data_IF_749483788963
#
_entry.id   IF_749483788963
#
_cell.length_a   1.000
_cell.length_b   1.000
_cell.length_c   1.000
_cell.angle_alpha   90.00
_cell.angle_beta   90.00
_cell.angle_gamma   90.00
#
_symmetry.space_group_name_H-M   'P 1'
#
loop_
_entity.id
_entity.type
_entity.pdbx_description
1 polymer ?
#
# COMPACT_ATOMS: atom_id res chain seq x y z
N UNK A 1 -15.84 0.23 -9.15
CA UNK A 1 -14.62 0.36 -9.26
C UNK A 1 -13.96 1.00 -7.56
N UNK A 2 -12.61 0.65 -6.73
CA UNK A 2 -12.57 0.91 -5.62
C UNK A 2 -11.68 1.66 -5.79
N UNK A 3 -11.62 3.19 -5.04
CA UNK A 3 -10.66 4.24 -4.63
C UNK A 3 -10.00 4.05 -3.77
N UNK A 4 -8.71 4.51 -3.87
CA UNK A 4 -7.65 4.09 -2.79
C UNK A 4 -7.02 6.10 -2.45
N UNK A 5 -6.18 6.02 -1.89
CA UNK A 5 -5.48 7.31 -1.46
C UNK A 5 -4.20 6.96 -0.84
N UNK A 6 -2.92 7.62 -0.61
CA UNK A 6 -1.89 7.40 -0.11
C UNK A 6 -2.32 7.19 1.82
N UNK A 7 -1.49 6.37 2.12
CA UNK A 7 -1.44 5.57 3.36
C UNK A 7 -3.17 4.99 3.86
N UNK A 8 -3.85 4.74 2.59
CA UNK A 8 -5.35 3.94 2.50
C UNK A 8 -4.51 2.31 3.48
N UNK A 9 -5.20 1.41 4.07
CA UNK A 9 -4.17 0.47 4.67
C UNK A 9 -5.68 -0.72 3.66
N UNK A 10 -4.67 -1.62 2.94
CA UNK A 10 -5.36 -2.30 1.68
C UNK A 10 -4.94 -4.08 1.99
N UNK A 11 -5.28 -5.09 1.82
CA UNK A 11 -5.14 -6.39 2.10
C UNK A 11 -5.45 -7.46 1.33
N UNK A 12 -5.42 -8.52 1.01
CA UNK A 12 -5.83 -9.80 0.77
C UNK A 12 -6.51 -10.58 1.18
N UNK A 13 -7.06 -11.47 0.90
CA UNK A 13 -7.86 -12.78 1.30
C UNK A 13 -7.17 -13.72 2.47
N UNK A 14 -5.84 -13.65 1.92
CA UNK A 14 -5.50 -15.18 2.71
C UNK A 14 -4.67 -14.35 3.56
N UNK A 15 -4.55 -13.31 3.61
CA UNK A 15 -3.84 -12.39 4.87
C UNK A 15 -4.47 -12.49 6.54
N UNK A 16 -4.14 -12.54 7.44
CA UNK A 16 -4.13 -13.15 8.70
C UNK A 16 -3.79 -11.66 9.45
N UNK A 17 -4.53 -10.46 10.30
CA UNK A 17 -4.07 -9.68 10.88
C UNK A 17 -3.09 -8.49 9.93
N UNK A 18 -2.83 -8.60 8.95
CA UNK A 18 -1.44 -7.96 7.84
C UNK A 18 -2.81 -7.21 6.89
N UNK A 19 -2.18 -6.00 6.88
CA UNK A 19 -2.66 -4.91 6.06
C UNK A 19 -1.34 -4.50 5.72
N UNK A 20 -1.13 -3.77 3.93
CA UNK A 20 -0.17 -3.00 3.91
C UNK A 20 -0.70 -1.55 3.36
N UNK A 21 0.01 -0.79 3.50
CA UNK A 21 -0.16 1.39 3.34
C UNK A 21 0.10 0.83 1.62
N UNK A 22 -0.91 2.07 1.14
CA UNK A 22 -0.80 2.39 -0.42
C UNK A 22 0.33 3.75 -0.24
N UNK A 23 1.39 3.59 -0.92
CA UNK A 23 2.09 4.89 -1.61
C UNK A 23 1.98 5.39 -2.48
N UNK A 24 2.07 6.69 -2.68
CA UNK A 24 1.79 7.65 -4.03
C UNK A 24 3.05 8.77 -4.33
N UNK A 25 3.32 8.82 -4.91
CA UNK A 25 5.03 9.77 -5.49
C UNK A 25 4.20 10.92 -4.78
N UNK A 26 2.95 11.55 -5.05
CA UNK A 26 2.30 13.04 -4.46
C UNK A 26 2.37 12.79 -3.25
N UNK A 27 1.62 11.59 -2.76
CA UNK A 27 1.49 11.43 -0.89
C UNK A 27 2.84 11.64 -0.31
N UNK A 28 3.81 10.79 -0.47
CA UNK A 28 4.82 10.74 -0.74
C UNK A 28 6.00 12.00 -0.21
N UNK A 29 5.85 12.88 -1.66
CA UNK A 29 6.03 14.75 -1.24
C UNK A 29 5.27 14.92 -0.15
N UNK A 30 4.25 15.24 -0.62
CA UNK A 30 3.18 16.11 0.61
C UNK A 30 4.10 15.65 2.41
N UNK A 31 4.35 14.16 2.61
CA UNK A 31 4.08 13.90 3.67
C UNK A 31 5.99 14.42 4.22
N UNK A 32 6.84 14.99 3.63
CA UNK A 32 8.05 15.41 3.70
C UNK A 32 7.85 17.27 2.83
N UNK A 33 6.98 17.52 3.01
CA UNK A 33 7.15 19.40 2.25
C UNK A 33 7.63 19.01 0.53
N UNK A 34 7.61 18.11 0.02
CA UNK A 34 8.12 18.28 -1.59
C UNK A 34 6.62 18.81 -2.28
N UNK A 35 7.33 19.55 -3.71
CA UNK A 35 5.72 19.31 -4.62
C UNK A 35 5.55 17.96 -5.22
N UNK A 36 4.30 17.91 -4.92
CA UNK A 36 3.32 16.63 -5.45
C UNK A 36 3.24 16.29 -7.00
N UNK A 37 3.24 17.35 -7.19
CA UNK A 37 3.07 16.75 -8.89
C UNK A 37 3.81 17.06 -9.57
N UNK A 38 5.38 17.76 -9.25
CA UNK A 38 6.49 17.32 -9.79
C UNK A 38 7.16 16.35 -9.07
N UNK A 39 7.13 15.57 -7.72
CA UNK A 39 7.42 14.26 -7.81
C UNK A 39 6.70 13.24 -8.54
N UNK A 40 5.12 13.33 -8.70
CA UNK A 40 4.39 12.81 -9.70
C UNK A 40 5.09 12.71 -11.13
N UNK A 41 5.22 13.42 -11.85
CA UNK A 41 5.60 13.96 -12.91
C UNK A 41 7.04 13.36 -13.17
N UNK A 42 8.35 12.96 -12.11
CA UNK A 42 9.58 12.40 -11.66
C UNK A 42 9.40 11.01 -12.64
N UNK A 43 8.47 10.96 -11.70
CA UNK A 43 8.37 9.21 -11.58
C UNK A 43 7.91 8.65 -13.19
N UNK A 44 6.67 9.12 -13.94
CA UNK A 44 5.98 8.98 -15.03
C UNK A 44 6.84 9.23 -16.08
N UNK A 45 7.90 10.58 -15.81
CA UNK A 45 9.12 10.68 -16.74
C UNK A 45 10.31 9.34 -17.11
N UNK A 46 10.38 9.25 -16.08
CA UNK A 46 11.13 8.07 -15.33
C UNK A 46 10.51 6.66 -15.85
N UNK A 47 9.56 6.44 -16.52
CA UNK A 47 9.08 5.07 -16.38
C UNK A 47 8.54 4.33 -15.20
N UNK A 48 8.81 5.06 -14.41
CA UNK A 48 8.40 4.15 -13.18
C UNK A 48 6.40 4.00 -12.37
N UNK A 49 6.27 3.15 -11.81
CA UNK A 49 5.02 3.62 -11.18
C UNK A 49 4.59 4.65 -10.41
N UNK A 50 3.63 5.16 -10.37
CA UNK A 50 3.28 6.44 -9.02
C UNK A 50 2.57 5.92 -8.07
N UNK A 51 2.21 4.71 -7.74
CA UNK A 51 1.54 4.17 -6.87
C UNK A 51 1.97 2.96 -6.41
N UNK A 52 2.25 2.74 -4.92
CA UNK A 52 3.47 1.00 -4.39
C UNK A 52 2.36 1.17 -3.36
N UNK A 53 2.73 -0.36 -3.03
CA UNK A 53 2.45 -0.62 -1.60
C UNK A 53 3.62 -0.50 -0.50
N UNK A 54 3.49 -0.20 0.27
CA UNK A 54 4.38 -0.37 1.96
C UNK A 54 4.47 -1.50 2.89
N UNK A 55 5.05 -2.44 2.50
CA UNK A 55 5.05 -3.48 4.06
C UNK A 55 6.16 -3.11 5.20
N UNK A 56 5.95 -2.44 6.31
CA UNK A 56 7.44 -2.56 7.09
C UNK A 56 7.65 -4.25 7.66
N UNK A 57 6.94 -5.01 7.75
CA UNK A 57 7.17 -6.40 8.60
C UNK A 57 6.73 -5.66 10.26
N UNK A 58 7.08 -6.80 10.83
CA UNK A 58 6.70 -6.78 12.37
C UNK A 58 7.84 -6.37 13.21
N UNK A 59 7.99 -5.09 14.31
CA UNK A 59 8.70 -4.57 15.10
C UNK A 59 8.16 -5.86 16.50
N UNK A 60 9.46 -6.17 17.43
CA UNK A 60 9.67 -6.94 18.69
C UNK A 60 9.38 -5.73 19.67
N UNK A 61 9.03 -5.75 20.39
CA UNK A 61 8.51 -4.99 21.67
C UNK A 61 9.14 -5.02 22.97
N UNK A 62 9.78 -4.97 23.67
CA UNK A 62 10.44 -5.11 24.52
C UNK A 62 9.07 -5.01 25.92
N UNK A 63 8.74 -4.17 25.75
CA UNK A 63 7.25 -3.45 26.78
C UNK A 63 6.56 -3.80 26.28
N UNK A 64 5.97 -5.13 27.14
CA UNK A 64 4.33 -6.11 26.85
C UNK A 64 3.48 -5.54 26.62
N UNK A 65 2.87 -3.96 27.50
CA UNK A 65 2.34 -3.48 27.24
C UNK A 65 2.11 -2.19 26.37
N UNK A 66 3.06 -1.94 26.11
CA UNK A 66 3.25 -1.13 24.19
C UNK A 66 3.02 -1.94 23.64
N UNK A 67 3.53 -3.43 23.40
CA UNK A 67 3.53 -4.33 22.67
C UNK A 67 1.84 -4.72 22.05
N UNK A 68 1.13 -4.78 23.37
CA UNK A 68 -0.24 -5.00 23.25
C UNK A 68 -1.21 -4.19 22.82
N UNK A 69 -0.93 -2.87 22.62
CA UNK A 69 -1.44 -1.48 22.45
C UNK A 69 -0.74 -1.74 20.83
N UNK A 70 0.32 -1.48 20.48
CA UNK A 70 0.66 -2.12 18.54
C UNK A 70 0.09 -3.28 18.06
N UNK A 71 -0.52 -4.10 18.53
CA UNK A 71 -0.98 -5.25 18.50
C UNK A 71 -2.34 -5.47 18.31
N UNK A 72 -3.19 -4.64 19.34
CA UNK A 72 -4.58 -3.91 18.95
C UNK A 72 -4.53 -2.86 18.09
N UNK A 73 -3.95 -2.00 17.38
CA UNK A 73 -3.67 -0.93 16.20
C UNK A 73 -3.28 -1.65 15.07
N UNK A 74 -3.00 -2.81 15.23
CA UNK A 74 -2.71 -3.56 13.84
C UNK A 74 -4.45 -4.16 13.47
N UNK A 75 -4.51 -5.26 14.47
CA UNK A 75 -5.76 -5.59 14.58
C UNK A 75 -6.88 -4.79 13.95
N UNK A 76 -7.00 -3.70 14.30
CA UNK A 76 -7.80 -2.28 14.21
C UNK A 76 -7.54 -1.79 12.96
N UNK A 77 -6.55 -1.82 12.14
CA UNK A 77 -6.13 -1.17 10.48
C UNK A 77 -7.18 -2.78 10.22
N UNK A 78 -6.07 -3.98 10.02
CA UNK A 78 -6.60 -5.03 9.15
C UNK A 78 -8.10 -5.03 9.05
N UNK A 79 -9.13 -4.36 9.92
CA UNK A 79 -10.85 -4.81 9.93
C UNK A 79 -10.79 -3.67 8.94
N UNK A 80 -10.46 -2.34 9.16
CA UNK A 80 -10.39 -1.43 8.16
C UNK A 80 -9.71 -1.34 6.52
N UNK A 81 -9.10 -2.09 6.57
CA UNK A 81 -8.50 -2.31 5.50
C UNK A 81 -9.29 -2.55 4.38
N UNK A 82 -9.29 -1.79 3.13
CA UNK A 82 -10.15 -2.81 1.64
C UNK A 82 -9.17 -3.51 1.18
N UNK A 83 -10.10 -4.51 1.23
CA UNK A 83 -9.62 -6.26 0.24
C UNK A 83 -9.30 -6.30 -1.21
N UNK A 84 -8.45 -6.76 -1.88
CA UNK A 84 -7.93 -6.46 -3.05
C UNK A 84 -8.19 -7.78 -3.60
N UNK A 85 -7.91 -8.19 -5.04
CA UNK A 85 -8.27 -9.28 -5.80
C UNK A 85 -7.47 -8.81 -6.92
N UNK A 86 -6.76 -10.33 -7.50
CA UNK A 86 -5.94 -9.89 -8.62
C UNK A 86 -6.08 -9.46 -9.83
N UNK A 87 -5.93 -8.94 -10.55
CA UNK A 87 -6.22 -8.33 -11.92
C UNK A 87 -7.90 -7.03 -11.34
N UNK A 88 -8.02 -6.47 -10.35
CA UNK A 88 -9.31 -5.77 -9.85
C UNK A 88 -8.30 -4.34 -10.57
N UNK A 89 -9.56 -3.54 -11.02
CA UNK A 89 -9.47 -2.01 -11.12
C UNK A 89 -9.66 -1.51 -9.82
N UNK A 90 -8.59 -0.56 -9.93
CA UNK A 90 -8.72 0.90 -8.69
C UNK A 90 -7.91 2.20 -9.23
N UNK A 91 -8.89 3.04 -8.73
CA UNK A 91 -8.29 4.41 -8.95
C UNK A 91 -7.64 5.30 -7.77
N UNK A 92 -6.55 5.33 -7.72
CA UNK A 92 -5.24 6.18 -7.00
C UNK A 92 -5.23 7.53 -7.29
N UNK A 93 -5.62 8.10 -6.62
CA UNK A 93 -5.58 9.71 -7.17
C UNK A 93 -5.43 10.05 -8.52
N UNK A 94 -6.85 9.82 -9.07
CA UNK A 94 -7.35 10.15 -10.30
C UNK A 94 -6.90 9.13 -11.68
N UNK A 95 -5.60 8.41 -11.31
CA UNK A 95 -5.50 7.52 -12.34
C UNK A 95 -5.84 6.11 -11.80
N UNK A 96 -5.97 5.38 -13.06
CA UNK A 96 -6.30 4.01 -13.07
C UNK A 96 -5.40 2.70 -12.83
N UNK A 97 -5.14 2.22 -11.70
CA UNK A 97 -4.03 0.62 -11.86
C UNK A 97 -5.00 -0.69 -12.32
N UNK A 98 -4.43 -1.29 -12.58
CA UNK A 98 -4.40 -2.94 -12.27
C UNK A 98 -3.95 -3.44 -10.84
N UNK A 99 -4.55 -3.45 -10.25
CA UNK A 99 -3.97 -4.67 -8.98
C UNK A 99 -2.97 -5.96 -9.47
N UNK A 100 -1.72 -5.88 -9.30
CA UNK A 100 -1.58 -7.63 -9.76
C UNK A 100 -0.38 -7.68 -8.45
N UNK A 101 -0.82 -9.18 -7.74
CA UNK A 101 -0.23 -9.51 -6.77
C UNK A 101 0.56 -10.42 -7.31
N UNK A 102 1.83 -10.51 -6.54
CA UNK A 102 3.15 -11.05 -6.56
C UNK A 102 2.81 -12.34 -6.38
N UNK A 103 3.58 -13.19 -6.86
CA UNK A 103 3.60 -14.84 -6.64
C UNK A 103 3.96 -15.06 -5.07
N UNK A 104 3.45 -15.63 -4.13
CA UNK A 104 4.43 -15.63 -3.09
C UNK A 104 3.78 -15.22 -2.41
N UNK A 105 2.83 -13.83 -2.45
CA UNK A 105 2.36 -13.19 -1.24
C UNK A 105 0.79 -13.00 -1.45
N UNK A 106 0.22 -14.45 -1.91
CA UNK A 106 -0.70 -14.49 -2.08
C UNK A 106 -1.69 -15.20 -0.57
N UNK A 107 -0.62 -15.62 0.36
CA UNK A 107 -1.20 -16.10 1.64
C UNK A 107 -0.37 -15.12 3.01
N UNK A 108 0.63 -14.58 2.40
CA UNK A 108 1.66 -13.45 3.31
C UNK A 108 2.79 -12.22 2.45
N UNK A 109 2.71 -11.40 2.80
CA UNK A 109 3.79 -10.65 2.56
C UNK A 109 5.32 -10.42 2.36
N UNK A 110 5.86 -11.28 1.65
CA UNK A 110 7.79 -11.79 1.47
C UNK A 110 8.47 -10.41 1.35
N UNK A 111 7.75 -9.46 0.58
CA UNK A 111 8.65 -8.33 0.60
C UNK A 111 7.82 -6.97 1.08
N UNK A 112 8.89 -5.76 0.71
CA UNK A 112 8.50 -4.30 1.10
C UNK A 112 7.48 -4.00 0.00
N UNK A 113 6.81 -4.72 -0.86
CA UNK A 113 5.88 -4.14 -1.65
C UNK A 113 5.09 -5.17 -2.36
N UNK A 114 4.35 -6.29 -1.67
CA UNK A 114 3.67 -7.48 -2.26
C UNK A 114 2.10 -7.33 -3.28
N UNK A 115 2.04 -6.12 -3.18
CA UNK A 115 0.87 -5.50 -4.18
C UNK A 115 1.38 -4.74 -5.27
N UNK A 116 1.30 -5.19 -6.19
CA UNK A 116 1.79 -3.74 -7.61
C UNK A 116 0.15 -3.55 -7.76
N UNK A 117 0.63 -2.09 -8.30
CA UNK A 117 -0.54 -0.98 -8.82
C UNK A 117 0.02 -1.07 -10.36
N UNK A 118 -0.45 -1.67 -11.43
CA UNK A 118 0.43 -1.84 -12.77
C UNK A 118 -0.43 -0.54 -13.18
N UNK A 119 -0.32 0.93 -14.04
CA UNK A 119 -1.07 1.59 -14.62
C UNK A 119 -0.66 1.01 -16.16
N UNK A 120 -1.73 1.61 -16.87
CA UNK A 120 -1.14 1.22 -18.77
C UNK A 120 -0.43 2.53 -18.98
N UNK A 121 0.93 3.14 -18.63
CA UNK A 121 1.25 4.35 -19.25
C UNK A 121 1.55 3.56 -20.86
N UNK A 122 0.74 4.30 -21.87
CA UNK A 122 0.69 4.26 -23.14
C UNK A 122 1.60 4.84 -23.45
#
# INVERSE_FOLDING_TARGET
>A
MTILKHDDQVKLEGWEGISVKVGTARGYAASYGGDQEEAHQREVKNGHNTAWTMFAGTALYGDRAYGALKAAERVEKFIKAMLLTDGQEVEIEGERFTVKVIRRNEKYPVNSDPIHFINKHN
#
